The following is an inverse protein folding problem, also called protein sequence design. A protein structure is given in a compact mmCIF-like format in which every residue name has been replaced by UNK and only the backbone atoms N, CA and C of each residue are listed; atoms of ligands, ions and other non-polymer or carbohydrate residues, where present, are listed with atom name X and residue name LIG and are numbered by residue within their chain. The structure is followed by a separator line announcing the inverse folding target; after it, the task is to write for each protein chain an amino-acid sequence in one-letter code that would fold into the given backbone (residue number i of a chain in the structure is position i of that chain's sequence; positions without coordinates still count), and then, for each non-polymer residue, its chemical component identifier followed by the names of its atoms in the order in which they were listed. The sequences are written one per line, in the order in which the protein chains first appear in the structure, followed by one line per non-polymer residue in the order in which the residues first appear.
data_IF_119885473601
#
_entry.id   IF_119885473601
#
_cell.length_a   1.000
_cell.length_b   1.000
_cell.length_c   1.000
_cell.angle_alpha   90.00
_cell.angle_beta   90.00
_cell.angle_gamma   90.00
#
_symmetry.space_group_name_H-M   'P 1'
#
loop_
_entity.id
_entity.type
_entity.pdbx_description
1 polymer ?
#
# COMPACT_ATOMS: atom_id res chain seq x y z
N UNK A 1 -2.37 -1.56 -42.72
CA UNK A 1 -3.39 -0.95 -41.66
C UNK A 1 -3.07 -0.50 -40.94
N UNK A 2 -2.68 0.67 -40.10
CA UNK A 2 -1.93 1.26 -38.71
C UNK A 2 -3.17 0.92 -38.08
N UNK A 3 -3.07 -0.17 -36.69
CA UNK A 3 -4.00 -0.21 -35.65
C UNK A 3 -3.50 0.73 -34.98
N UNK A 4 -3.44 1.92 -34.82
CA UNK A 4 -3.32 3.41 -33.87
C UNK A 4 -4.02 2.47 -32.40
N UNK A 5 -3.24 1.46 -31.63
CA UNK A 5 -3.71 1.55 -30.28
C UNK A 5 -2.56 2.48 -29.72
N UNK A 6 -3.12 3.41 -29.47
CA UNK A 6 -2.53 4.69 -28.49
C UNK A 6 -2.27 4.18 -26.97
N UNK A 7 -1.22 3.42 -27.03
CA UNK A 7 -0.56 3.14 -25.19
C UNK A 7 -0.45 4.64 -25.01
N UNK A 8 -1.29 4.88 -24.43
CA UNK A 8 -1.08 6.03 -23.50
C UNK A 8 0.24 6.39 -23.15
N UNK A 9 1.52 6.82 -23.45
CA UNK A 9 2.67 6.56 -23.08
C UNK A 9 2.48 7.26 -21.23
N UNK A 10 1.93 6.93 -20.80
CA UNK A 10 2.20 7.49 -19.23
C UNK A 10 3.13 8.23 -18.69
N UNK A 11 3.28 9.60 -19.00
CA UNK A 11 4.72 10.19 -18.58
C UNK A 11 4.75 9.53 -17.49
N UNK A 12 6.17 9.35 -17.67
CA UNK A 12 7.36 8.51 -16.99
C UNK A 12 6.85 10.12 -15.39
N UNK A 13 5.91 9.71 -14.39
CA UNK A 13 6.17 10.47 -13.46
C UNK A 13 7.35 10.41 -12.66
N UNK A 14 7.95 11.66 -12.79
CA UNK A 14 9.24 11.46 -11.71
C UNK A 14 9.11 10.93 -10.69
N UNK A 15 10.21 10.09 -10.18
CA UNK A 15 10.27 9.37 -8.97
C UNK A 15 10.32 10.42 -7.82
N UNK A 16 9.36 11.22 -7.64
CA UNK A 16 9.24 12.55 -6.85
C UNK A 16 8.93 11.44 -5.24
N UNK A 17 9.87 11.69 -4.26
CA UNK A 17 9.30 10.98 -3.11
C UNK A 17 7.62 11.80 -2.42
N UNK A 18 7.27 11.03 -1.66
CA UNK A 18 6.21 11.51 -1.20
C UNK A 18 6.40 12.58 -0.22
N UNK A 19 6.29 13.72 0.25
CA UNK A 19 6.00 14.64 1.07
C UNK A 19 5.93 14.17 2.52
N UNK A 20 6.96 14.61 3.44
CA UNK A 20 6.77 13.58 4.88
C UNK A 20 5.99 14.10 5.41
N UNK A 21 5.06 15.35 5.26
CA UNK A 21 3.54 15.36 6.14
C UNK A 21 2.73 14.45 5.56
N UNK A 22 2.23 14.27 4.07
CA UNK A 22 1.70 13.46 3.28
C UNK A 22 2.02 11.85 3.99
N UNK A 23 3.14 11.33 4.38
CA UNK A 23 3.87 10.18 4.85
C UNK A 23 3.25 10.08 6.56
N UNK A 24 3.08 11.11 6.96
CA UNK A 24 2.81 11.03 8.50
C UNK A 24 1.52 11.26 8.75
N UNK A 25 0.58 11.50 8.24
CA UNK A 25 -0.95 10.97 8.14
C UNK A 25 -1.11 10.12 7.90
N UNK A 26 -0.88 9.26 6.39
CA UNK A 26 -1.11 8.05 6.21
C UNK A 26 -0.12 6.61 7.60
N UNK A 27 0.72 7.21 7.90
CA UNK A 27 1.32 6.32 8.92
C UNK A 27 0.39 6.71 10.27
N UNK A 28 0.29 7.52 10.36
CA UNK A 28 -0.54 7.64 11.79
C UNK A 28 -1.83 6.66 11.62
N UNK A 29 -2.89 7.07 10.59
CA UNK A 29 -3.77 6.31 10.31
C UNK A 29 -3.19 4.82 10.16
N UNK A 30 -2.38 4.18 9.61
CA UNK A 30 -1.76 2.81 9.62
C UNK A 30 -1.58 2.57 10.98
N UNK A 31 -1.05 3.20 11.97
CA UNK A 31 -0.90 2.66 13.36
C UNK A 31 -1.78 2.12 14.05
N UNK A 32 -2.74 3.70 13.89
CA UNK A 32 -4.24 3.42 14.48
C UNK A 32 -5.00 1.91 14.01
N UNK A 33 -4.93 1.78 12.72
CA UNK A 33 -5.56 0.35 12.41
C UNK A 33 -4.78 -0.75 11.58
N UNK A 34 -3.68 -1.04 12.79
CA UNK A 34 -2.56 -1.77 12.54
C UNK A 34 -3.26 -3.32 12.40
N UNK A 35 -4.47 -3.60 12.85
CA UNK A 35 -4.94 -5.01 12.83
C UNK A 35 -6.16 -4.69 11.64
N UNK A 36 -6.24 -3.66 11.06
CA UNK A 36 -6.77 -4.00 9.70
C UNK A 36 -6.41 -2.94 8.63
N UNK A 37 -5.15 -2.98 8.08
CA UNK A 37 -4.25 -1.73 7.03
C UNK A 37 -4.80 -1.52 5.73
N UNK A 38 -6.46 -1.46 5.71
CA UNK A 38 -7.10 -1.73 4.43
C UNK A 38 -8.39 -0.61 4.76
N UNK A 39 -7.32 0.67 3.97
CA UNK A 39 -8.07 2.10 3.96
C UNK A 39 -9.42 1.78 2.87
N UNK A 40 -10.46 2.03 3.55
CA UNK A 40 -12.16 1.82 2.56
C UNK A 40 -11.52 3.11 0.98
N UNK A 41 -11.74 2.71 0.14
CA UNK A 41 -12.03 3.94 -1.22
C UNK A 41 -12.63 5.26 -0.52
N UNK A 42 -13.15 5.62 0.38
CA UNK A 42 -13.68 6.76 1.47
C UNK A 42 -12.35 7.37 2.08
N UNK A 43 -11.61 6.57 2.96
CA UNK A 43 -10.54 6.78 3.39
C UNK A 43 -9.21 6.89 2.72
N UNK A 44 -9.36 6.67 1.46
CA UNK A 44 -8.15 6.91 0.32
C UNK A 44 -8.64 8.29 -0.18
N UNK A 45 -9.55 8.61 -0.05
CA UNK A 45 -10.20 10.09 -0.85
C UNK A 45 -9.64 11.21 0.06
N UNK A 46 -10.09 10.60 1.61
CA UNK A 46 -9.88 11.71 2.35
C UNK A 46 -7.87 11.81 2.41
N UNK A 47 -7.20 11.11 2.05
CA UNK A 47 -6.02 11.25 2.16
C UNK A 47 -5.30 11.50 0.87
N UNK A 48 -6.00 11.38 -0.07
CA UNK A 48 -5.47 12.13 -1.68
C UNK A 48 -6.10 13.49 -1.11
N UNK A 49 -6.84 14.21 -0.70
CA UNK A 49 -7.63 15.41 -0.44
C UNK A 49 -6.49 16.06 0.60
N UNK A 50 -6.14 15.30 1.87
CA UNK A 50 -5.57 16.07 2.94
C UNK A 50 -4.22 16.36 2.52
N UNK A 51 -3.49 15.27 1.80
CA UNK A 51 -1.69 15.27 1.30
C UNK A 51 -1.86 15.80 0.12
N UNK A 52 -3.22 16.00 -0.81
CA UNK A 52 -2.64 16.37 -2.19
C UNK A 52 -1.84 15.57 -3.13
N UNK A 53 -1.90 14.33 -2.81
CA UNK A 53 -1.91 13.06 -3.84
C UNK A 53 -2.49 12.31 -4.25
N UNK A 54 -2.73 12.01 -5.30
CA UNK A 54 -3.59 10.76 -6.07
C UNK A 54 -3.55 9.63 -5.81
N UNK A 55 -5.13 9.44 -5.18
CA UNK A 55 -5.46 8.09 -4.76
C UNK A 55 -4.44 6.59 -5.11
N UNK A 56 -4.11 6.91 -6.48
CA UNK A 56 -2.88 5.46 -7.18
C UNK A 56 -1.90 5.34 -5.79
N UNK A 57 -1.38 6.71 -5.70
CA UNK A 57 -0.10 6.94 -5.02
C UNK A 57 -0.41 6.45 -3.33
N UNK A 58 -1.61 7.19 -2.83
CA UNK A 58 -2.41 6.29 -1.63
C UNK A 58 -2.09 5.55 -1.73
N UNK A 59 -2.66 4.42 -2.31
CA UNK A 59 -2.97 3.06 -2.47
C UNK A 59 -1.48 2.18 -2.67
N UNK A 60 -0.50 3.02 -3.38
CA UNK A 60 0.90 2.17 -3.77
C UNK A 60 1.55 2.64 -2.40
N UNK A 61 1.11 3.92 -1.29
CA UNK A 61 1.74 3.85 0.01
C UNK A 61 1.48 2.83 0.63
N UNK A 62 0.10 2.50 0.87
CA UNK A 62 0.07 1.46 1.49
C UNK A 62 -0.15 0.39 1.50
N UNK A 63 0.11 -0.26 0.24
CA UNK A 63 0.55 -1.58 -0.66
C UNK A 63 2.11 -1.87 0.31
N UNK A 64 3.58 -0.79 -0.10
CA UNK A 64 4.33 -1.08 -0.04
C UNK A 64 4.96 -0.38 1.59
N UNK A 65 3.71 -0.34 2.54
CA UNK A 65 4.29 -0.20 4.00
C UNK A 65 3.68 -1.30 4.54
N UNK A 66 2.32 -1.66 3.98
CA UNK A 66 2.07 -3.24 4.24
C UNK A 66 2.92 -4.03 4.42
N UNK A 67 3.65 -4.31 3.22
CA UNK A 67 5.21 -5.32 3.03
C UNK A 67 6.20 -5.07 4.06
N UNK A 68 5.81 -3.98 4.27
CA UNK A 68 7.52 -3.18 5.17
C UNK A 68 7.04 -3.95 6.63
N UNK A 69 6.05 -4.10 6.90
CA UNK A 69 5.43 -4.16 8.11
C UNK A 69 5.96 -5.27 8.51
N UNK A 70 6.87 -5.55 10.08
CA UNK A 70 7.19 -6.96 10.48
C UNK A 70 6.07 -7.75 10.91
N UNK A 71 5.24 -6.83 11.60
CA UNK A 71 3.79 -7.73 12.42
C UNK A 71 2.98 -8.12 11.61
N UNK A 72 2.76 -7.64 10.43
CA UNK A 72 1.79 -8.26 9.23
C UNK A 72 3.15 -9.39 8.52
N UNK A 73 3.76 -9.20 8.34
CA UNK A 73 4.05 -10.16 7.55
C UNK A 73 4.84 -11.66 8.60
N UNK A 74 5.19 -11.24 10.11
CA UNK A 74 4.48 -12.73 11.01
C UNK A 74 3.45 -13.48 10.90
N UNK A 75 2.30 -12.73 10.67
CA UNK A 75 0.85 -13.73 10.44
C UNK A 75 0.97 -14.39 9.02
N UNK A 76 1.77 -13.93 8.18
CA UNK A 76 1.68 -14.75 7.05
C UNK A 76 2.69 -15.98 7.02
N UNK A 77 3.66 -15.81 7.95
CA UNK A 77 5.03 -16.99 7.95
C UNK A 77 3.57 -17.46 9.41
N UNK A 78 3.40 -17.28 9.94
CA UNK A 78 2.45 -18.43 11.12
C UNK A 78 1.91 -19.29 10.62
N UNK A 79 1.20 -19.13 9.46
CA UNK A 79 0.34 -20.33 8.61
C UNK A 79 0.99 -20.99 8.05
N UNK A 80 2.92 -20.99 8.05
CA UNK A 80 3.50 -22.24 6.75
C UNK A 80 3.85 -23.43 7.60
N UNK A 81 3.48 -23.05 9.30
CA UNK A 81 4.02 -24.16 10.18
C UNK A 81 3.55 -24.85 11.34
N UNK A 82 2.29 -24.90 10.80
CA UNK A 82 1.92 -26.11 11.00
C UNK A 82 1.56 -27.65 10.48
N UNK A 83 2.48 -28.13 10.14
CA UNK A 83 2.54 -29.55 9.32
C UNK A 83 4.11 -29.61 9.15
N UNK A 84 4.72 -30.30 10.51
CA UNK A 84 6.11 -31.01 10.86
C UNK A 84 5.64 -31.79 11.91
N UNK A 85 5.28 -31.80 12.81
CA UNK A 85 4.94 -32.68 14.08
C UNK A 85 5.08 -33.85 13.56
N UNK A 86 6.42 -34.55 13.19
CA UNK A 86 6.65 -35.95 12.95
C UNK A 86 6.36 -36.77 14.14
N UNK A 87 4.84 -37.58 14.75
CA UNK A 87 5.42 -38.76 15.78
C UNK A 87 5.38 -39.75 14.94
N UNK A 88 6.51 -40.58 15.69
CA UNK A 88 6.62 -41.95 15.16
C UNK A 88 7.21 -42.67 14.24
#
# INVERSE_FOLDING_TARGET
MPSHYEYQHGKARKRSNLPKQSTEIMKTWFDQNITNPYPSEEQKALFSNATGISMTQVSNWFINHRRRCPELRDKREKGRSNGMDGEI
#
